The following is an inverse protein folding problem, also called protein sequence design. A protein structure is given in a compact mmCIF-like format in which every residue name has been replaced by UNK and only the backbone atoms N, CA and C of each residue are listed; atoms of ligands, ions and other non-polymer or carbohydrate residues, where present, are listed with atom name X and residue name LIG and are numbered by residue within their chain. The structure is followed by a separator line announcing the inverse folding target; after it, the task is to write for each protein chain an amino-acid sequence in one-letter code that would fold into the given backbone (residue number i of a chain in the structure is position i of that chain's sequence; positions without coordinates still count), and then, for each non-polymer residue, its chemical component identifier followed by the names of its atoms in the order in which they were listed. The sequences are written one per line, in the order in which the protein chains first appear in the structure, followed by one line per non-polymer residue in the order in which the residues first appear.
data_IF_797772202096
#
_entry.id   IF_797772202096
#
_cell.length_a   1.000
_cell.length_b   1.000
_cell.length_c   1.000
_cell.angle_alpha   90.00
_cell.angle_beta   90.00
_cell.angle_gamma   90.00
#
_symmetry.space_group_name_H-M   'P 1'
#
loop_
_entity.id
_entity.type
_entity.pdbx_description
1 polymer ?
#
# COMPACT_ATOMS: atom_id res chain seq x y z
N UNK A 1 -0.14 7.36 -16.91
CA UNK A 1 -0.91 6.45 -17.38
C UNK A 1 -0.48 5.91 -15.95
N UNK A 2 -1.77 5.57 -15.44
CA UNK A 2 -2.27 4.83 -13.73
C UNK A 2 -2.12 5.09 -12.88
N UNK A 3 -2.59 6.48 -12.32
CA UNK A 3 -3.31 7.06 -11.59
C UNK A 3 -4.58 6.15 -10.74
N UNK A 4 -4.26 5.83 -9.52
CA UNK A 4 -5.79 5.09 -9.03
C UNK A 4 -6.84 5.71 -8.54
N UNK A 5 -7.88 5.65 -9.48
CA UNK A 5 -9.11 6.32 -8.63
C UNK A 5 -9.94 5.30 -8.01
N UNK A 6 -10.28 5.94 -6.57
CA UNK A 6 -11.04 5.38 -5.37
C UNK A 6 -11.66 6.81 -4.91
N UNK A 7 -11.69 5.77 -3.73
CA UNK A 7 -12.74 6.74 -2.57
C UNK A 7 -11.69 7.10 -1.81
N UNK A 8 -11.97 8.10 -1.13
CA UNK A 8 -11.15 8.63 0.10
C UNK A 8 -12.06 8.42 1.45
N UNK A 9 -11.51 7.14 2.51
CA UNK A 9 -12.56 7.25 3.40
C UNK A 9 -12.25 8.38 5.17
N UNK A 10 -12.95 8.32 5.57
CA UNK A 10 -13.34 8.98 6.83
C UNK A 10 -13.29 8.37 8.06
N UNK A 11 -13.12 7.11 7.93
CA UNK A 11 -13.31 6.08 9.06
C UNK A 11 -13.86 4.72 9.04
N UNK A 12 -14.62 4.58 10.03
CA UNK A 12 -15.28 3.04 9.73
C UNK A 12 -16.60 3.85 10.85
N UNK A 13 -17.97 3.62 10.48
CA UNK A 13 -19.21 3.63 11.15
C UNK A 13 -19.21 2.65 12.67
N UNK A 14 -19.23 3.23 13.67
CA UNK A 14 -19.36 3.04 15.21
C UNK A 14 -20.37 2.50 15.73
N UNK A 15 -21.90 3.22 15.15
CA UNK A 15 -23.14 2.94 15.56
C UNK A 15 -23.87 3.15 14.54
N UNK A 16 -25.38 2.38 14.72
CA UNK A 16 -26.43 2.76 14.63
C UNK A 16 -26.94 4.00 14.00
N UNK A 17 -27.14 4.68 15.19
CA UNK A 17 -27.36 6.48 15.34
C UNK A 17 -26.20 7.34 14.43
N UNK A 18 -24.98 7.00 15.02
CA UNK A 18 -24.18 7.38 13.76
C UNK A 18 -24.52 7.34 12.01
N UNK A 19 -25.43 6.43 11.68
CA UNK A 19 -25.39 6.07 10.36
C UNK A 19 -26.75 6.48 10.03
N UNK A 20 -27.63 6.71 11.01
CA UNK A 20 -28.67 7.59 10.86
C UNK A 20 -28.70 9.27 10.49
N UNK A 21 -27.58 9.68 11.57
CA UNK A 21 -26.92 10.77 11.49
C UNK A 21 -26.53 11.53 10.44
N UNK A 22 -25.72 10.53 9.91
CA UNK A 22 -25.36 10.68 8.21
C UNK A 22 -26.08 10.76 7.22
N UNK A 23 -27.42 9.67 7.29
CA UNK A 23 -28.14 9.58 5.99
C UNK A 23 -28.76 11.23 6.31
N UNK A 24 -29.67 11.65 7.27
CA UNK A 24 -30.59 12.50 7.80
C UNK A 24 -29.89 13.93 6.86
N UNK A 25 -28.36 13.69 7.31
CA UNK A 25 -27.50 14.85 7.03
C UNK A 25 -27.64 14.68 5.13
N UNK A 26 -27.78 13.81 5.10
CA UNK A 26 -27.72 13.13 3.31
C UNK A 26 -29.12 13.77 2.73
N UNK A 27 -30.21 13.39 3.27
CA UNK A 27 -31.23 13.81 3.13
C UNK A 27 -31.66 15.23 3.23
N UNK A 28 -31.06 16.36 3.94
CA UNK A 28 -30.78 17.45 4.29
C UNK A 28 -30.52 18.31 2.56
N UNK A 29 -28.78 17.69 2.75
CA UNK A 29 -28.19 18.23 1.87
C UNK A 29 -28.77 18.51 -0.03
N UNK A 30 -29.22 17.09 0.00
CA UNK A 30 -29.69 16.69 -1.14
C UNK A 30 -30.88 16.97 -1.36
N UNK A 31 -31.48 17.89 -1.01
CA UNK A 31 -33.00 18.40 -0.93
C UNK A 31 -34.26 17.17 -0.68
N UNK A 32 -33.82 16.20 -0.60
CA UNK A 32 -34.55 15.00 -0.31
C UNK A 32 -34.21 14.04 -1.45
N UNK A 33 -33.63 14.22 -2.42
CA UNK A 33 -33.21 13.35 -3.52
C UNK A 33 -32.18 12.07 -2.79
N UNK A 34 -31.45 12.36 -2.14
CA UNK A 34 -30.90 10.96 -1.61
C UNK A 34 -31.20 10.92 -0.11
N UNK A 35 -31.99 9.33 0.16
CA UNK A 35 -32.49 8.75 1.38
C UNK A 35 -31.04 8.46 2.38
N UNK A 36 -30.27 7.71 1.64
CA UNK A 36 -29.30 7.20 2.65
C UNK A 36 -27.35 7.84 1.82
N UNK A 37 -26.70 7.95 2.81
CA UNK A 37 -25.20 8.67 2.72
C UNK A 37 -24.74 7.81 1.69
N UNK A 38 -24.42 6.20 1.92
CA UNK A 38 -24.21 5.61 1.05
C UNK A 38 -25.06 4.68 0.41
N UNK A 39 -25.45 3.68 1.13
CA UNK A 39 -26.41 2.27 1.31
C UNK A 39 -27.08 1.85 1.78
N UNK A 40 -28.82 1.38 2.01
CA UNK A 40 -29.90 1.17 2.84
C UNK A 40 -29.07 0.02 3.52
N UNK A 41 -28.15 -0.68 2.80
CA UNK A 41 -27.57 -1.81 4.05
C UNK A 41 -25.81 -1.72 4.60
N UNK A 42 -26.23 0.11 4.75
CA UNK A 42 -24.68 0.26 5.41
C UNK A 42 -25.37 -0.23 7.02
N UNK A 43 -23.71 -1.03 7.70
CA UNK A 43 -23.89 -1.33 9.24
C UNK A 43 -22.89 -0.68 9.59
N UNK A 44 -23.00 -0.48 11.20
CA UNK A 44 -21.56 -0.53 12.10
C UNK A 44 -20.91 -1.12 11.84
N UNK A 45 -19.32 -0.99 11.60
CA UNK A 45 -18.29 -1.50 11.05
C UNK A 45 -18.05 -1.25 10.02
N UNK A 46 -18.84 -0.62 9.16
CA UNK A 46 -18.78 -0.39 7.53
C UNK A 46 -17.55 0.81 7.50
N UNK A 47 -17.28 0.72 6.22
CA UNK A 47 -16.16 2.09 6.01
C UNK A 47 -17.00 3.36 5.86
N UNK A 48 -16.51 4.44 6.16
CA UNK A 48 -17.71 5.68 5.72
C UNK A 48 -16.41 6.09 4.80
N UNK A 49 -16.54 6.60 3.45
CA UNK A 49 -16.32 6.85 2.54
C UNK A 49 -16.70 8.70 2.53
N UNK A 50 -15.86 9.53 1.98
CA UNK A 50 -15.97 10.87 1.91
C UNK A 50 -16.69 11.54 0.79
N UNK A 51 -17.76 12.32 1.65
CA UNK A 51 -18.33 12.87 0.31
C UNK A 51 -17.62 14.19 -0.52
N UNK A 52 -16.75 14.08 -1.53
CA UNK A 52 -15.74 14.90 -2.07
C UNK A 52 -16.91 16.06 -2.79
N UNK A 53 -17.69 15.97 -2.79
CA UNK A 53 -18.30 17.19 -3.86
C UNK A 53 -19.55 18.05 -3.12
N UNK A 54 -19.77 17.47 -1.43
CA UNK A 54 -20.67 17.77 -0.96
C UNK A 54 -21.97 17.54 -1.15
N UNK A 55 -22.74 16.66 -2.10
CA UNK A 55 -23.74 16.59 -2.18
C UNK A 55 -24.78 16.01 -1.42
N UNK A 56 -24.13 15.33 -0.15
CA UNK A 56 -24.56 14.63 0.80
C UNK A 56 -24.57 13.25 0.71
N UNK A 57 -24.36 13.13 -0.69
CA UNK A 57 -24.49 11.30 -0.66
C UNK A 57 -23.02 10.51 -1.53
N UNK A 58 -22.85 9.60 -1.11
CA UNK A 58 -21.86 9.08 -1.52
C UNK A 58 -22.15 7.92 -3.19
N UNK A 59 -21.38 8.80 -4.46
CA UNK A 59 -21.59 8.51 -5.34
C UNK A 59 -20.63 8.34 -6.68
N UNK A 60 -20.01 7.87 -8.03
CA UNK A 60 -19.65 8.24 -8.77
C UNK A 60 -18.21 9.39 -8.82
N UNK A 61 -19.24 10.46 -8.63
CA UNK A 61 -18.61 11.56 -8.08
C UNK A 61 -17.44 11.92 -7.44
N UNK A 62 -17.79 11.31 -6.38
CA UNK A 62 -16.70 11.04 -5.45
C UNK A 62 -15.35 10.37 -5.12
N UNK A 63 -15.06 9.88 -6.60
CA UNK A 63 -14.11 9.52 -6.72
C UNK A 63 -13.01 10.02 -7.26
N UNK A 64 -11.47 10.02 -6.79
CA UNK A 64 -10.75 10.94 -6.54
C UNK A 64 -9.75 10.09 -6.93
N UNK A 65 -8.10 10.94 -7.56
CA UNK A 65 -7.19 9.60 -7.40
C UNK A 65 -6.06 9.95 -5.77
N UNK A 66 -6.41 8.09 -5.74
CA UNK A 66 -6.27 8.05 -4.46
C UNK A 66 -4.74 7.10 -4.39
N UNK A 67 -3.90 6.82 -5.46
CA UNK A 67 -2.84 6.52 -5.66
C UNK A 67 -2.23 7.02 -6.89
N UNK A 68 -0.62 7.70 -6.88
CA UNK A 68 0.12 7.45 -7.89
C UNK A 68 1.19 6.68 -7.81
N UNK A 69 0.92 5.41 -8.74
CA UNK A 69 2.16 4.50 -9.05
C UNK A 69 3.21 4.83 -9.37
N UNK A 70 3.42 5.80 -10.27
CA UNK A 70 4.35 6.57 -11.14
C UNK A 70 5.48 7.50 -10.23
N UNK A 71 6.73 6.89 -9.91
CA UNK A 71 7.62 7.56 -8.91
C UNK A 71 7.94 9.28 -9.13
N UNK A 72 8.11 10.10 -8.30
CA UNK A 72 8.44 10.96 -8.52
C UNK A 72 9.89 10.96 -8.81
N UNK A 73 10.95 10.06 -8.00
CA UNK A 73 12.25 10.23 -8.54
C UNK A 73 12.57 8.63 -8.73
N UNK A 74 13.32 8.46 -9.40
CA UNK A 74 13.50 7.23 -9.21
C UNK A 74 15.46 6.96 -10.37
N UNK A 75 16.41 6.12 -9.95
CA UNK A 75 17.70 6.72 -10.25
C UNK A 75 18.40 5.29 -9.62
N UNK A 76 19.70 5.39 -9.90
CA UNK A 76 20.53 4.89 -9.11
C UNK A 76 21.91 5.26 -8.76
N UNK A 77 23.03 4.72 -8.02
CA UNK A 77 24.53 5.19 -8.01
C UNK A 77 25.47 4.03 -7.86
N UNK A 78 26.39 4.06 -8.84
CA UNK A 78 27.35 2.99 -7.99
C UNK A 78 28.90 3.50 -7.66
N UNK A 79 29.27 3.11 -6.63
CA UNK A 79 30.61 3.61 -6.29
C UNK A 79 31.65 2.13 -6.70
N UNK A 80 32.69 2.66 -6.81
CA UNK A 80 33.77 1.95 -7.16
C UNK A 80 35.14 2.74 -6.55
N UNK A 81 35.35 1.09 -5.19
CA UNK A 81 37.01 1.71 -4.28
C UNK A 81 37.55 0.79 -4.18
N UNK A 82 38.96 1.14 -4.95
CA UNK A 82 39.95 -0.09 -4.99
C UNK A 82 41.31 1.18 -4.02
N UNK A 83 41.79 -0.35 -3.20
CA UNK A 83 43.17 0.17 -2.45
C UNK A 83 43.51 -1.27 -2.52
N UNK A 84 45.13 -0.46 -2.93
CA UNK A 84 45.88 -1.95 -3.30
C UNK A 84 45.30 -3.08 -4.10
N UNK A 85 45.32 -4.31 -3.42
CA UNK A 85 44.48 -5.43 -4.23
C UNK A 85 43.47 -5.85 -4.15
N UNK A 86 42.31 -5.22 -3.12
CA UNK A 86 41.30 -4.85 -2.66
C UNK A 86 40.48 -4.13 -3.46
N UNK A 87 39.73 -4.40 -4.25
CA UNK A 87 38.04 -3.30 -4.61
C UNK A 87 37.20 -4.09 -3.95
N UNK A 88 36.11 -2.62 -4.02
CA UNK A 88 34.56 -2.52 -3.56
C UNK A 88 33.80 -2.19 -4.74
N UNK A 89 32.79 -2.79 -4.88
CA UNK A 89 32.12 -2.32 -5.96
C UNK A 89 30.55 -2.58 -5.05
N UNK A 90 29.80 -1.08 -5.20
CA UNK A 90 28.27 -0.96 -4.69
C UNK A 90 27.59 -0.42 -5.70
N UNK A 91 26.41 -1.20 -5.56
CA UNK A 91 25.34 -0.46 -6.96
C UNK A 91 23.93 -0.25 -6.03
N UNK A 92 23.21 0.80 -5.97
CA UNK A 92 22.38 1.33 -5.11
C UNK A 92 21.01 1.51 -6.22
N UNK A 93 19.66 1.59 -6.16
CA UNK A 93 19.16 1.73 -6.76
C UNK A 93 17.79 2.22 -6.00
N UNK A 94 17.08 3.28 -6.36
CA UNK A 94 16.03 3.96 -5.86
C UNK A 94 14.81 4.24 -6.41
N UNK A 95 13.79 4.11 -5.83
CA UNK A 95 12.25 4.64 -6.02
C UNK A 95 11.87 5.55 -4.91
N UNK A 96 11.06 6.96 -5.43
CA UNK A 96 10.75 7.78 -4.13
C UNK A 96 9.36 8.46 -5.09
N UNK A 97 8.12 7.92 -3.59
CA UNK A 97 7.20 8.86 -4.47
C UNK A 97 6.10 7.82 -4.80
N UNK A 98 6.38 7.25 -5.35
CA UNK A 98 5.47 5.76 -5.79
C UNK A 98 4.77 4.99 -4.44
N UNK A 99 3.21 5.27 -4.92
CA UNK A 99 2.07 4.70 -4.18
C UNK A 99 1.31 3.42 -5.08
N UNK A 100 1.32 2.31 -4.14
CA UNK A 100 0.85 1.23 -5.26
C UNK A 100 -0.39 1.02 -4.27
N UNK A 101 -1.46 0.35 -4.62
CA UNK A 101 -2.83 -0.30 -4.08
C UNK A 101 -2.46 -1.41 -3.82
N UNK A 102 -3.15 -2.23 -2.76
CA UNK A 102 -3.05 -3.70 -2.11
C UNK A 102 -4.35 -4.05 -1.89
N UNK A 103 -5.11 -4.54 -3.02
CA UNK A 103 -6.51 -4.84 -2.59
C UNK A 103 -6.43 -5.92 -1.81
N UNK A 104 -5.78 -6.79 -1.15
CA UNK A 104 -5.67 -7.92 -0.81
C UNK A 104 -6.50 -8.14 0.97
N UNK A 105 -6.02 -7.01 1.13
CA UNK A 105 -6.74 -6.92 2.55
C UNK A 105 -7.98 -6.91 2.79
N UNK A 106 -9.09 -5.89 1.75
CA UNK A 106 -10.57 -6.27 1.66
C UNK A 106 -11.10 -6.70 1.60
N UNK A 107 -10.42 -7.47 -0.33
CA UNK A 107 -10.96 -8.97 -0.90
C UNK A 107 -10.96 -9.82 0.13
N UNK A 108 -10.08 -9.85 1.03
CA UNK A 108 -10.37 -10.99 1.69
C UNK A 108 -10.91 -10.97 3.13
N UNK A 109 -11.44 -10.16 3.58
CA UNK A 109 -12.51 -9.49 5.07
C UNK A 109 -13.81 -9.45 4.28
N UNK A 110 -13.93 -9.09 2.97
CA UNK A 110 -15.38 -9.13 2.59
C UNK A 110 -15.77 -10.90 2.52
N UNK A 111 -17.06 -11.22 2.62
CA UNK A 111 -17.99 -12.56 2.10
C UNK A 111 -17.69 -13.37 1.59
N UNK A 112 -16.04 -13.62 1.18
CA UNK A 112 -15.59 -15.05 0.29
C UNK A 112 -14.97 -15.86 1.28
N UNK A 113 -14.97 -16.55 0.87
CA UNK A 113 -14.75 -18.41 1.34
C UNK A 113 -12.86 -18.12 1.78
N UNK A 114 -11.94 -17.06 1.73
CA UNK A 114 -10.91 -17.04 1.48
C UNK A 114 -10.11 -17.03 3.34
N UNK A 115 -9.29 -17.53 2.82
CA UNK A 115 -8.61 -17.75 4.12
C UNK A 115 -8.33 -16.02 4.74
N UNK A 116 -8.67 -15.70 6.04
CA UNK A 116 -8.05 -14.27 6.32
C UNK A 116 -6.63 -14.89 7.24
N UNK A 117 -5.60 -14.10 6.98
CA UNK A 117 -4.69 -13.91 8.05
C UNK A 117 -5.06 -13.25 9.03
N UNK A 118 -4.20 -13.50 10.28
CA UNK A 118 -4.54 -13.72 11.63
C UNK A 118 -4.26 -12.53 12.05
N UNK A 119 -3.97 -11.77 11.27
CA UNK A 119 -3.84 -9.77 11.30
C UNK A 119 -4.44 -9.34 11.10
N UNK A 120 -5.83 -9.79 9.89
CA UNK A 120 -6.70 -9.03 9.84
C UNK A 120 -7.94 -9.81 10.63
N UNK A 121 -8.01 -10.64 10.98
CA UNK A 121 -8.94 -11.23 12.01
C UNK A 121 -8.91 -10.56 13.30
N UNK A 122 -8.21 -10.57 13.86
CA UNK A 122 -8.00 -9.88 15.25
C UNK A 122 -8.09 -8.30 15.00
N UNK A 123 -7.19 -7.61 14.34
CA UNK A 123 -7.95 -6.46 14.41
C UNK A 123 -8.15 -5.69 13.66
N UNK A 124 -9.51 -6.71 12.87
CA UNK A 124 -10.92 -5.07 12.15
C UNK A 124 -11.80 -5.39 13.37
N UNK A 125 -12.14 -4.35 13.27
CA UNK A 125 -13.33 -3.35 13.30
C UNK A 125 -14.29 -4.58 14.32
N UNK A 126 -14.92 -4.27 15.96
CA UNK A 126 -15.94 -4.96 16.26
C UNK A 126 -16.50 -4.35 17.62
N UNK A 127 -17.10 -4.38 18.03
CA UNK A 127 -17.73 -3.70 19.16
C UNK A 127 -16.83 -4.16 20.61
N UNK A 128 -16.07 -4.79 20.25
CA UNK A 128 -14.64 -4.95 21.53
C UNK A 128 -13.47 -4.07 21.01
N UNK A 129 -13.58 -3.72 19.73
CA UNK A 129 -11.99 -2.69 19.16
C UNK A 129 -13.11 -2.16 17.99
N UNK A 130 -13.56 -0.89 18.54
CA UNK A 130 -13.94 0.04 17.80
C UNK A 130 -13.04 1.33 17.43
N UNK A 131 -11.75 0.97 17.93
CA UNK A 131 -10.25 1.59 17.28
C UNK A 131 -9.92 1.38 15.77
N UNK A 132 -9.88 -0.09 15.20
CA UNK A 132 -9.63 -0.54 13.96
C UNK A 132 -9.43 0.59 12.99
N UNK A 133 -8.86 0.11 12.05
CA UNK A 133 -8.47 0.97 10.69
C UNK A 133 -9.69 -0.12 9.68
N UNK A 134 -9.20 -1.39 9.97
CA UNK A 134 -9.88 -2.07 9.15
C UNK A 134 -11.77 -2.66 9.27
N UNK A 135 -12.34 -2.65 8.54
CA UNK A 135 -14.01 -3.12 8.72
C UNK A 135 -14.06 -3.90 9.29
N UNK A 136 -15.38 -4.13 9.79
CA UNK A 136 -16.08 -5.57 10.09
C UNK A 136 -16.38 -6.05 9.24
N UNK A 137 -16.16 -7.68 9.26
CA UNK A 137 -16.11 -8.93 8.73
C UNK A 137 -18.05 -9.00 8.58
N UNK A 138 -18.07 -9.20 7.56
CA UNK A 138 -19.77 -9.38 7.25
C UNK A 138 -19.69 -10.60 6.00
N UNK A 139 -20.68 -11.95 6.42
CA UNK A 139 -20.06 -12.95 4.99
C UNK A 139 -20.62 -12.04 4.23
N UNK A 140 -21.82 -11.61 4.40
CA UNK A 140 -22.88 -11.26 3.03
C UNK A 140 -22.60 -9.64 2.31
N UNK A 141 -21.79 -9.18 2.96
CA UNK A 141 -21.18 -7.88 2.26
C UNK A 141 -20.29 -7.60 0.46
N UNK A 142 -20.94 -7.03 0.41
CA UNK A 142 -20.33 -6.81 -0.75
C UNK A 142 -18.53 -6.58 -0.52
N UNK A 143 -17.49 -7.06 -1.83
CA UNK A 143 -16.19 -6.33 -1.74
C UNK A 143 -15.98 -4.67 -1.36
N UNK A 144 -16.01 -3.91 -0.57
CA UNK A 144 -15.59 -2.72 -0.21
C UNK A 144 -14.86 -1.83 -1.41
N UNK A 145 -15.69 -1.01 -1.88
CA UNK A 145 -15.05 -0.04 -3.14
C UNK A 145 -13.90 0.13 -3.16
N UNK A 146 -12.78 0.54 -4.24
CA UNK A 146 -11.55 0.69 -4.36
C UNK A 146 -11.56 2.13 -3.47
N UNK A 147 -10.52 2.06 -2.29
CA UNK A 147 -10.22 3.04 -1.16
C UNK A 147 -9.24 3.23 -1.01
N UNK A 148 -8.63 4.84 -0.12
CA UNK A 148 -7.21 4.86 -0.24
C UNK A 148 -6.72 3.91 1.21
N UNK A 149 -7.65 2.64 2.17
CA UNK A 149 -7.14 2.00 3.27
C UNK A 149 -5.44 1.14 2.60
N UNK A 150 -5.75 0.51 1.83
CA UNK A 150 -5.16 0.09 0.61
C UNK A 150 -4.12 0.40 0.13
N UNK A 151 -3.70 1.91 0.39
CA UNK A 151 -2.89 2.42 -0.65
C UNK A 151 -1.34 2.68 -0.08
N UNK A 152 -0.34 1.52 -0.31
CA UNK A 152 0.89 1.44 0.38
C UNK A 152 1.65 2.44 -0.37
N UNK A 153 2.85 3.15 0.36
CA UNK A 153 4.24 3.92 0.05
C UNK A 153 4.69 2.88 -0.32
N UNK A 154 5.08 2.89 -1.72
CA UNK A 154 6.09 1.92 -2.57
C UNK A 154 7.57 2.59 -2.73
N UNK A 155 8.11 3.68 -2.11
CA UNK A 155 9.64 4.38 -2.41
C UNK A 155 10.65 3.05 -1.29
N UNK A 156 11.43 2.91 -1.92
CA UNK A 156 12.63 1.83 -1.45
C UNK A 156 13.79 2.31 -1.94
N UNK A 157 14.79 2.31 -0.98
CA UNK A 157 16.53 2.03 -1.52
C UNK A 157 17.05 0.93 -1.48
N UNK A 158 17.51 -0.17 -2.65
CA UNK A 158 18.11 -0.99 -2.65
C UNK A 158 19.57 -1.27 -2.96
N UNK A 159 20.05 -1.98 -2.31
CA UNK A 159 21.38 -2.24 -2.47
C UNK A 159 21.15 -3.58 -3.71
N UNK A 160 21.56 -3.69 -5.10
CA UNK A 160 21.47 -3.54 -6.21
C UNK A 160 22.63 -4.85 -6.82
N UNK A 161 23.66 -4.50 -5.69
CA UNK A 161 25.04 -4.89 -6.35
C UNK A 161 25.97 -4.95 -5.20
N UNK A 162 26.76 -5.53 -5.01
CA UNK A 162 28.12 -5.86 -3.78
C UNK A 162 28.70 -7.21 -4.25
N UNK A 163 29.92 -6.45 -4.57
CA UNK A 163 30.99 -7.12 -4.99
C UNK A 163 32.62 -6.94 -4.25
N UNK A 164 32.82 -7.69 -3.80
CA UNK A 164 34.40 -7.16 -2.80
C UNK A 164 35.53 -9.01 -4.11
N UNK A 165 36.49 -8.16 -4.18
CA UNK A 165 37.31 -8.75 -4.79
C UNK A 165 38.70 -8.43 -4.21
N UNK A 166 39.50 -9.78 -4.44
CA UNK A 166 40.64 -9.51 -3.91
C UNK A 166 41.72 -9.83 -4.88
N UNK A 167 42.60 -9.17 -5.56
CA UNK A 167 43.43 -9.68 -6.17
C UNK A 167 45.48 -10.19 -5.67
N UNK A 168 45.17 -11.42 -5.96
CA UNK A 168 46.24 -12.30 -5.73
C UNK A 168 47.36 -11.82 -6.37
N UNK A 169 48.52 -11.78 -5.18
CA UNK A 169 50.08 -11.49 -5.45
C UNK A 169 50.79 -12.88 -6.27
N UNK A 170 51.20 -12.54 -7.29
CA UNK A 170 52.15 -13.53 -7.77
C UNK A 170 53.20 -14.20 -6.75
N UNK A 171 52.81 -15.02 -5.90
CA UNK A 171 53.53 -15.61 -5.24
C UNK A 171 54.86 -16.50 -5.48
N UNK A 172 54.73 -17.18 -6.83
CA UNK A 172 55.40 -18.03 -7.22
C UNK A 172 56.27 -17.89 -8.95
N UNK A 173 56.74 -18.82 -9.61
CA UNK A 173 57.37 -18.77 -10.73
C UNK A 173 56.04 -18.44 -11.38
N UNK A 174 56.74 -17.10 -12.10
CA UNK A 174 55.38 -16.64 -13.22
C UNK A 174 55.04 -17.35 -14.75
N UNK A 175 56.29 -18.49 -15.24
CA UNK A 175 55.63 -19.61 -15.91
C UNK A 175 54.54 -20.20 -15.40
N UNK A 176 54.31 -20.46 -14.40
CA UNK A 176 52.78 -21.68 -14.00
C UNK A 176 51.84 -20.59 -13.84
N UNK A 177 51.97 -19.51 -13.00
CA UNK A 177 51.02 -18.69 -12.15
C UNK A 177 50.50 -17.12 -12.67
N UNK A 178 49.80 -17.05 -13.25
CA UNK A 178 50.37 -15.03 -13.67
C UNK A 178 49.38 -14.33 -12.85
N UNK A 179 48.54 -15.22 -11.84
CA UNK A 179 48.12 -14.32 -10.46
C UNK A 179 46.34 -14.57 -10.62
N UNK A 180 45.46 -14.22 -9.92
CA UNK A 180 44.31 -14.88 -9.81
C UNK A 180 43.75 -14.11 -9.15
N UNK A 181 42.01 -13.97 -8.97
CA UNK A 181 41.17 -13.15 -8.59
C UNK A 181 40.23 -13.81 -7.41
N UNK A 182 39.71 -13.58 -6.37
CA UNK A 182 39.29 -14.18 -5.74
C UNK A 182 37.89 -12.65 -5.28
N UNK A 183 36.54 -13.40 -5.60
CA UNK A 183 35.61 -11.98 -5.07
C UNK A 183 34.37 -12.79 -4.76
N UNK A 184 33.85 -12.08 -3.89
CA UNK A 184 32.32 -12.38 -3.01
C UNK A 184 31.16 -11.49 -4.07
N UNK A 185 30.56 -12.01 -4.94
CA UNK A 185 29.05 -11.03 -4.99
C UNK A 185 28.07 -11.32 -4.35
N UNK A 186 26.98 -10.56 -4.14
CA UNK A 186 25.54 -10.69 -3.90
C UNK A 186 24.66 -9.44 -5.16
N UNK A 187 23.87 -9.94 -5.59
CA UNK A 187 22.98 -9.34 -6.81
C UNK A 187 21.43 -9.77 -6.20
#
# INVERSE_FOLDING_TARGET
VGAVLGYQTDGIFQSWTQIEEYNKKAQELSNGTATYYYSSETKPGQIIYRDVNGDGHISVKDRVIIANPEPKFQGGFSSNVSWKDLSLYLMFNYSVGAERLYNNTLQNISGSLNNLIDYNLYNRWSEQNTSSRLPALYVDDPVPATNNLEVHKASYLKLSHLRIQYNLPVLWDARYYKGGQVYFAIA
#
